data_IF_602259594492
#
_entry.id   IF_602259594492
#
_cell.length_a   1.000
_cell.length_b   1.000
_cell.length_c   1.000
_cell.angle_alpha   90.00
_cell.angle_beta   90.00
_cell.angle_gamma   90.00
#
_symmetry.space_group_name_H-M   'P 1'
#
loop_
_entity.id
_entity.type
_entity.pdbx_description
1 polymer ?
#
# COMPACT_ATOMS: atom_id res chain seq x y z
N UNK A 1 5.44 -24.90 -20.57
CA UNK A 1 5.96 -24.64 -19.47
C UNK A 1 6.00 -22.73 -19.55
N UNK A 2 5.18 -22.49 -18.53
CA UNK A 2 5.46 -21.00 -18.80
C UNK A 2 6.59 -20.68 -18.10
N UNK A 3 7.57 -20.08 -18.55
CA UNK A 3 9.10 -20.48 -17.89
C UNK A 3 9.24 -19.17 -16.48
N UNK A 4 10.33 -19.59 -15.79
CA UNK A 4 10.23 -18.89 -14.45
C UNK A 4 10.69 -17.36 -14.98
N UNK A 5 9.88 -16.23 -14.29
CA UNK A 5 10.13 -15.16 -14.16
C UNK A 5 11.84 -14.90 -13.51
N UNK A 6 12.72 -14.03 -14.36
CA UNK A 6 14.20 -13.60 -13.88
C UNK A 6 14.20 -12.92 -12.79
N UNK A 7 15.34 -12.95 -12.44
CA UNK A 7 15.41 -12.38 -11.10
C UNK A 7 15.49 -10.55 -10.63
N UNK A 8 15.74 -10.23 -12.23
CA UNK A 8 16.07 -8.72 -12.85
C UNK A 8 14.27 -8.74 -12.53
N UNK A 9 13.55 -9.17 -13.43
CA UNK A 9 12.22 -9.32 -13.75
C UNK A 9 11.24 -9.11 -12.22
N UNK A 10 12.03 -10.28 -11.40
CA UNK A 10 11.37 -9.87 -10.17
C UNK A 10 11.67 -9.00 -9.28
N UNK A 11 12.88 -8.40 -9.09
CA UNK A 11 13.64 -7.33 -8.40
C UNK A 11 13.37 -6.32 -8.92
N UNK A 12 12.99 -5.85 -10.56
CA UNK A 12 12.07 -4.68 -11.22
C UNK A 12 10.24 -4.45 -10.31
N UNK A 13 9.89 -5.67 -10.43
CA UNK A 13 8.66 -5.31 -9.78
C UNK A 13 8.25 -5.32 -7.96
N UNK A 14 9.56 -5.67 -7.42
CA UNK A 14 10.07 -5.27 -6.29
C UNK A 14 10.03 -3.56 -5.81
N UNK A 15 10.68 -3.35 -6.45
CA UNK A 15 11.08 -1.59 -6.93
C UNK A 15 9.84 -0.78 -7.33
N UNK A 16 8.86 -1.37 -8.16
CA UNK A 16 8.02 -0.99 -8.39
C UNK A 16 6.84 -0.97 -7.41
N UNK A 17 6.72 -1.78 -6.30
CA UNK A 17 5.97 -1.60 -5.48
C UNK A 17 6.55 -0.71 -4.40
N UNK A 18 7.72 -1.18 -4.43
CA UNK A 18 8.49 -0.09 -2.60
C UNK A 18 8.17 1.14 -3.40
N UNK A 19 8.34 1.60 -4.86
CA UNK A 19 9.02 3.24 -5.24
C UNK A 19 7.56 3.85 -5.29
N UNK A 20 6.18 2.99 -5.37
CA UNK A 20 4.74 3.50 -5.19
C UNK A 20 4.48 3.69 -3.76
N UNK A 21 4.93 2.90 -2.91
CA UNK A 21 4.90 3.08 -1.10
C UNK A 21 5.97 4.44 -0.97
N UNK A 22 6.74 4.40 -1.08
CA UNK A 22 7.60 5.99 -1.44
C UNK A 22 7.30 7.11 -1.55
N UNK A 23 6.25 7.16 -2.98
CA UNK A 23 5.80 8.19 -3.32
C UNK A 23 4.68 8.74 -2.44
N UNK A 24 3.46 7.79 -1.96
CA UNK A 24 2.67 7.99 -1.04
C UNK A 24 3.21 8.76 0.12
N UNK A 25 3.93 7.99 0.34
CA UNK A 25 4.76 9.07 2.22
C UNK A 25 5.07 9.70 1.77
N UNK A 26 5.78 10.28 0.65
CA UNK A 26 6.06 11.40 0.76
C UNK A 26 5.59 12.21 0.05
N UNK A 27 4.42 12.09 -0.96
CA UNK A 27 3.24 12.90 -1.19
C UNK A 27 3.64 13.44 -2.46
N UNK A 28 4.63 12.53 -3.40
CA UNK A 28 5.23 12.54 -4.93
C UNK A 28 4.12 12.05 -5.40
N UNK A 29 2.91 12.95 -5.93
CA UNK A 29 1.39 13.01 -6.61
C UNK A 29 2.36 12.30 -7.99
N UNK A 30 3.48 12.82 -9.00
CA UNK A 30 3.53 12.41 -10.50
C UNK A 30 4.46 11.39 -10.43
N UNK A 31 5.47 11.00 -9.35
CA UNK A 31 5.92 9.23 -9.42
C UNK A 31 5.66 8.93 -9.23
N UNK A 32 4.05 8.86 -8.36
CA UNK A 32 3.11 8.02 -7.79
C UNK A 32 2.08 7.68 -9.32
N UNK A 33 1.70 8.55 -9.83
CA UNK A 33 1.16 8.23 -11.37
C UNK A 33 2.38 7.89 -12.16
N UNK A 34 3.41 7.80 -12.27
CA UNK A 34 4.33 7.41 -12.67
C UNK A 34 4.41 5.90 -12.79
N UNK A 35 4.54 5.21 -11.74
CA UNK A 35 4.08 3.27 -11.63
C UNK A 35 2.90 3.29 -12.06
N UNK A 36 2.10 4.03 -12.94
CA UNK A 36 1.09 3.04 -13.39
C UNK A 36 1.28 3.38 -15.17
N UNK A 37 0.45 2.43 -16.14
CA UNK A 37 0.22 2.70 -17.35
C UNK A 37 -0.46 3.61 -17.70
N UNK A 38 -0.37 4.47 -19.02
CA UNK A 38 -1.60 5.54 -19.57
C UNK A 38 -2.71 5.33 -18.75
N UNK A 39 -3.53 4.22 -18.73
CA UNK A 39 -4.42 3.35 -19.02
C UNK A 39 -4.99 2.72 -17.51
N UNK A 40 -3.80 3.00 -16.71
CA UNK A 40 -3.57 2.21 -15.34
C UNK A 40 -5.14 2.65 -14.37
N UNK A 41 -5.71 1.29 -13.66
CA UNK A 41 -6.32 1.41 -12.72
C UNK A 41 -5.77 1.45 -11.38
N UNK A 42 -6.22 2.40 -10.50
CA UNK A 42 -6.41 1.93 -9.09
C UNK A 42 -8.23 2.01 -8.80
N UNK A 43 -7.72 0.37 -7.90
CA UNK A 43 -9.25 -0.18 -7.09
C UNK A 43 -9.17 0.37 -5.67
N UNK A 44 -10.18 0.88 -5.20
CA UNK A 44 -10.34 1.10 -3.61
C UNK A 44 -11.68 1.11 -2.72
N UNK A 45 -11.29 0.97 -1.78
CA UNK A 45 -12.41 0.57 -1.04
C UNK A 45 -13.41 -0.25 -1.20
N UNK A 46 -14.67 -0.08 -1.35
CA UNK A 46 -16.01 -0.97 -2.01
C UNK A 46 -16.58 -1.12 -3.62
N UNK A 47 -14.88 -0.97 -4.13
CA UNK A 47 -15.01 -0.93 -5.18
C UNK A 47 -14.95 0.36 -6.47
N UNK A 48 -14.54 1.22 -5.32
CA UNK A 48 -14.55 2.75 -6.04
C UNK A 48 -13.21 2.70 -7.04
N UNK A 49 -13.04 2.95 -8.02
CA UNK A 49 -12.19 3.30 -9.02
C UNK A 49 -11.51 4.89 -9.69
N UNK A 50 -9.88 4.80 -9.99
CA UNK A 50 -9.79 5.51 -11.13
C UNK A 50 -8.97 5.28 -12.45
N UNK A 51 -9.54 5.38 -13.13
CA UNK A 51 -9.45 5.49 -14.93
C UNK A 51 -8.44 5.82 -15.13
N UNK A 52 -6.68 5.81 -15.89
CA UNK A 52 -5.92 6.26 -16.67
C UNK A 52 -4.87 7.46 -15.19
N UNK A 53 -3.98 7.86 -15.79
CA UNK A 53 -3.42 8.88 -14.87
C UNK A 53 -3.66 9.79 -14.60
N UNK A 54 -4.76 10.52 -15.25
CA UNK A 54 -5.59 11.99 -14.94
C UNK A 54 -6.18 11.74 -13.35
N UNK A 55 -7.20 10.66 -13.53
CA UNK A 55 -7.88 10.56 -12.95
C UNK A 55 -7.25 9.83 -11.56
N UNK A 56 -6.54 8.79 -11.50
CA UNK A 56 -5.52 8.47 -10.14
C UNK A 56 -4.80 9.83 -9.71
N UNK A 57 -4.04 11.00 -10.47
CA UNK A 57 -3.20 11.90 -10.08
C UNK A 57 -4.67 12.87 -9.48
N UNK A 58 -5.77 12.84 -10.20
CA UNK A 58 -7.10 13.73 -8.97
C UNK A 58 -7.24 13.32 -7.68
N UNK A 59 -6.78 11.93 -7.87
CA UNK A 59 -7.42 11.09 -6.25
C UNK A 59 -6.43 11.31 -5.49
N UNK A 60 -5.47 11.16 -5.69
CA UNK A 60 -4.11 11.16 -5.18
C UNK A 60 -3.68 12.28 -4.29
N UNK A 61 -3.84 13.57 -5.29
CA UNK A 61 -3.86 14.95 -4.82
C UNK A 61 -4.92 15.25 -3.66
N UNK A 62 -6.23 14.72 -3.92
CA UNK A 62 -7.25 15.20 -3.27
C UNK A 62 -6.61 14.44 -1.56
N UNK A 63 -6.11 13.05 -1.57
CA UNK A 63 -5.41 12.41 -0.46
C UNK A 63 -4.42 13.50 0.63
N UNK A 64 -3.48 14.28 -0.42
CA UNK A 64 -2.51 14.60 0.05
C UNK A 64 -3.19 15.99 0.50
N UNK A 65 -3.88 16.74 0.06
CA UNK A 65 -4.89 18.08 0.36
C UNK A 65 -5.10 17.80 1.92
N UNK A 66 -6.04 16.46 1.83
CA UNK A 66 -6.40 16.26 3.08
C UNK A 66 -5.98 15.58 4.23
N UNK A 67 -4.33 15.94 4.17
CA UNK A 67 -3.30 14.53 4.66
C UNK A 67 -3.34 14.21 5.76
N UNK A 68 -4.04 12.72 4.51
CA UNK A 68 -4.83 10.97 4.26
C UNK A 68 -3.56 10.29 4.43
N UNK A 69 -2.18 10.84 2.80
CA UNK A 69 -0.80 10.80 2.74
C UNK A 69 -0.05 12.00 2.57
N UNK A 70 1.58 11.80 2.62
CA UNK A 70 2.17 12.42 2.32
C UNK A 70 3.22 12.69 3.99
N UNK A 71 4.27 13.36 3.85
CA UNK A 71 5.13 13.23 4.43
C UNK A 71 4.35 13.88 6.04
N UNK A 72 3.57 14.90 5.93
CA UNK A 72 3.27 15.19 6.97
C UNK A 72 1.50 14.03 8.24
N UNK A 73 1.19 13.50 7.26
CA UNK A 73 0.25 12.29 7.51
C UNK A 73 0.62 11.37 8.58
N UNK A 74 2.17 11.35 9.61
CA UNK A 74 2.09 10.79 10.08
C UNK A 74 2.25 9.45 9.54
N UNK A 75 1.82 8.88 8.57
CA UNK A 75 1.68 7.09 8.13
C UNK A 75 3.02 7.12 7.53
N UNK A 76 2.94 5.60 7.36
CA UNK A 76 3.75 4.70 6.76
C UNK A 76 3.44 3.66 5.96
N UNK A 77 3.65 3.44 4.77
CA UNK A 77 3.28 1.84 4.51
C UNK A 77 4.95 1.17 4.47
N UNK A 78 4.46 0.17 5.60
CA UNK A 78 5.54 -1.21 5.65
C UNK A 78 5.20 -2.34 5.02
N UNK A 79 5.58 -2.18 3.88
CA UNK A 79 5.54 -3.62 2.89
C UNK A 79 6.19 -4.99 3.31
N UNK A 80 5.45 -5.77 3.43
CA UNK A 80 5.78 -7.42 3.11
C UNK A 80 6.41 -7.96 2.17
N UNK A 81 6.97 -8.90 1.98
CA UNK A 81 7.62 -9.60 0.91
C UNK A 81 6.11 -9.84 -0.35
N UNK A 82 6.29 -9.90 -1.63
CA UNK A 82 5.39 -9.48 -2.19
C UNK A 82 5.60 -11.20 -2.79
N UNK A 83 3.88 -11.83 -2.97
CA UNK A 83 4.55 -12.95 -3.58
C UNK A 83 3.95 -12.86 -5.12
N UNK A 84 4.75 -13.13 -5.91
CA UNK A 84 4.84 -12.54 -7.53
C UNK A 84 4.79 -13.86 -8.76
N UNK A 85 3.64 -14.26 -9.73
CA UNK A 85 3.56 -15.63 -10.16
C UNK A 85 3.20 -14.60 -11.63
N UNK A 86 3.50 -15.49 -12.80
CA UNK A 86 3.76 -15.11 -13.79
C UNK A 86 5.37 -14.31 -14.57
N UNK A 87 4.95 -13.98 -15.52
CA UNK A 87 6.29 -12.87 -16.12
C UNK A 87 6.96 -13.18 -17.32
N UNK A 88 6.76 -14.35 -17.70
CA UNK A 88 7.54 -14.39 -18.89
C UNK A 88 7.69 -13.41 -20.08
N UNK A 89 6.24 -13.55 -19.96
CA UNK A 89 5.76 -12.62 -21.43
C UNK A 89 5.26 -10.80 -21.08
N UNK A 90 6.67 -10.99 -20.06
CA UNK A 90 6.27 -9.44 -19.45
C UNK A 90 5.06 -8.70 -18.53
N UNK A 91 4.33 -10.26 -18.47
CA UNK A 91 3.13 -9.66 -17.41
C UNK A 91 3.17 -10.31 -16.03
N UNK A 92 2.90 -9.81 -15.08
CA UNK A 92 2.87 -10.71 -13.72
C UNK A 92 1.82 -10.69 -12.85
N UNK A 93 1.24 -10.97 -11.82
CA UNK A 93 0.31 -11.02 -11.05
C UNK A 93 1.26 -10.61 -9.40
N UNK A 94 1.08 -9.47 -8.73
CA UNK A 94 1.67 -9.51 -7.36
C UNK A 94 0.55 -9.58 -6.24
N UNK A 95 1.13 -10.30 -5.34
CA UNK A 95 -0.03 -9.77 -3.55
C UNK A 95 1.26 -9.33 -2.93
N UNK A 96 0.74 -8.01 -1.46
CA UNK A 96 1.78 -7.74 -0.93
C UNK A 96 1.02 -7.71 0.23
N UNK A 97 0.84 -7.99 1.14
CA UNK A 97 0.35 -7.06 2.54
C UNK A 97 1.25 -6.54 2.94
N UNK A 98 0.43 -5.09 3.44
CA UNK A 98 0.92 -3.68 3.86
C UNK A 98 0.40 -3.18 5.07
N UNK A 99 1.27 -3.03 6.09
CA UNK A 99 0.45 -1.97 7.27
C UNK A 99 1.02 -0.92 7.50
N UNK A 100 -0.15 -0.11 7.60
CA UNK A 100 0.03 0.94 7.84
C UNK A 100 -0.12 1.76 9.06
N UNK A 101 0.98 2.18 10.07
CA UNK A 101 1.44 2.37 11.12
C UNK A 101 1.42 3.91 11.21
N UNK A 102 0.85 4.69 12.06
CA UNK A 102 0.82 6.09 12.33
C UNK A 102 1.59 6.60 13.58
N UNK A 103 2.63 7.54 13.08
CA UNK A 103 3.03 8.41 14.42
C UNK A 103 1.60 9.40 15.03
N UNK A 104 1.50 9.39 15.86
CA UNK A 104 0.74 10.68 16.79
C UNK A 104 1.80 11.95 17.03
N UNK A 105 0.92 13.02 17.32
CA UNK A 105 1.70 14.35 18.21
C UNK A 105 2.31 13.66 19.28
N UNK A 106 1.54 13.22 19.95
CA UNK A 106 2.08 12.69 21.48
C UNK A 106 3.33 11.85 21.66
N UNK A 107 3.66 11.16 20.44
CA UNK A 107 4.81 10.08 20.10
C UNK A 107 4.79 8.73 19.98
N UNK A 108 3.39 8.76 20.10
CA UNK A 108 2.36 7.17 20.18
C UNK A 108 2.73 6.97 18.86
N UNK A 109 3.18 5.30 18.56
CA UNK A 109 2.63 4.65 17.39
C UNK A 109 1.71 3.93 17.64
N UNK A 110 0.81 3.57 16.78
CA UNK A 110 -0.42 2.42 16.56
C UNK A 110 -0.77 2.34 15.28
N UNK A 111 -1.34 0.99 14.72
CA UNK A 111 -1.50 0.15 13.83
C UNK A 111 -3.08 1.35 13.27
N UNK A 112 -2.93 1.65 12.03
CA UNK A 112 -4.06 2.86 11.20
C UNK A 112 -4.83 1.97 10.59
N UNK A 113 -3.75 0.44 9.33
CA UNK A 113 -4.40 -0.18 8.75
C UNK A 113 -3.45 -1.28 8.65
N UNK A 114 -4.21 -2.54 8.55
CA UNK A 114 -3.56 -3.34 7.64
C UNK A 114 -4.37 -3.62 6.15
N UNK A 115 -3.90 -4.04 5.10
CA UNK A 115 -4.44 -3.97 3.82
C UNK A 115 -3.52 -4.90 2.90
N UNK A 116 -3.76 -5.17 1.97
CA UNK A 116 -3.42 -5.91 0.87
C UNK A 116 -3.53 -5.08 -0.27
N UNK A 117 -2.21 -4.99 -1.37
CA UNK A 117 -2.00 -5.14 -2.89
C UNK A 117 -2.02 -6.01 -3.46
N UNK A 118 -3.13 -6.05 -4.53
CA UNK A 118 -3.00 -6.75 -5.80
C UNK A 118 -3.10 -6.26 -6.47
N UNK A 119 -1.69 -6.87 -7.49
CA UNK A 119 -1.58 -6.32 -8.40
C UNK A 119 -1.52 -6.85 -9.90
N UNK A 120 -2.04 -6.30 -10.94
CA UNK A 120 -1.32 -6.62 -12.59
C UNK A 120 -0.27 -5.94 -12.87
N UNK A 121 0.86 -6.28 -12.89
CA UNK A 121 2.06 -5.75 -13.53
C UNK A 121 2.33 -6.20 -15.16
N UNK A 122 2.70 -4.86 -16.01
CA UNK A 122 3.54 -5.23 -17.58
C UNK A 122 4.61 -4.51 -17.74
N UNK A 123 5.56 -5.21 -18.07
CA UNK A 123 6.66 -4.81 -18.77
C UNK A 123 6.63 -3.57 -19.93
N UNK A 124 6.91 -2.44 -20.09
CA UNK A 124 7.02 -1.70 -21.19
C UNK A 124 8.13 -0.99 -21.28
N UNK A 125 8.87 -0.95 -21.74
CA UNK A 125 10.77 0.15 -22.31
C UNK A 125 10.95 -0.66 -21.29
N UNK A 126 11.39 -1.73 -20.79
CA UNK A 126 12.04 -2.26 -19.67
C UNK A 126 11.51 -1.61 -18.72
N UNK A 127 10.51 -1.73 -18.31
CA UNK A 127 10.51 -0.88 -16.78
C UNK A 127 9.06 -1.59 -16.65
N UNK A 128 8.74 -2.23 -15.05
CA UNK A 128 8.02 -2.51 -15.12
C UNK A 128 6.96 -1.96 -14.53
N UNK A 129 5.15 -1.63 -14.82
CA UNK A 129 4.44 -0.41 -14.27
C UNK A 129 3.10 -1.23 -13.68
N UNK A 130 2.30 -0.71 -12.74
CA UNK A 130 1.13 -1.33 -12.26
C UNK A 130 0.12 -0.87 -14.30
N UNK A 131 -0.68 -2.04 -13.97
CA UNK A 131 -2.08 -1.97 -14.94
C UNK A 131 -2.99 -1.72 -14.54
N UNK A 132 -3.23 -2.78 -13.06
CA UNK A 132 -3.86 -2.72 -12.34
C UNK A 132 -3.49 -2.71 -11.08
N UNK A 133 -3.90 -2.03 -10.16
CA UNK A 133 -3.74 -1.81 -8.29
C UNK A 133 -4.77 -2.47 -7.71
N UNK A 134 -5.28 -3.03 -6.69
CA UNK A 134 -6.43 -3.09 -6.21
C UNK A 134 -5.75 -3.20 -4.61
N UNK A 135 -6.30 -2.04 -3.84
CA UNK A 135 -6.32 -1.72 -2.38
C UNK A 135 -7.47 -2.13 -1.80
N UNK A 136 -7.21 -3.53 -1.15
CA UNK A 136 -8.09 -4.32 -0.40
C UNK A 136 -7.64 -4.33 1.41
N UNK A 137 -8.94 -3.79 2.13
CA UNK A 137 -9.08 -3.64 3.60
C UNK A 137 -9.44 -5.19 3.90
N UNK A 138 -7.98 -5.53 4.79
CA UNK A 138 -8.45 -7.31 4.48
C UNK A 138 -8.69 -7.69 6.28
N UNK A 139 -8.95 -6.71 6.87
CA UNK A 139 -9.37 -6.49 8.32
C UNK A 139 -10.25 -5.37 9.04
N UNK A 140 -11.29 -5.37 9.31
CA UNK A 140 -11.97 -4.54 9.64
C UNK A 140 -12.59 -5.37 11.19
N UNK A 141 -11.50 -5.07 11.80
CA UNK A 141 -11.58 -5.66 13.28
C UNK A 141 -13.11 -4.23 13.93
N UNK A 142 -13.68 -4.64 14.53
CA UNK A 142 -14.42 -3.95 15.57
C UNK A 142 -13.53 -3.79 16.47
N UNK A 143 -13.67 -2.44 17.28
CA UNK A 143 -12.29 -2.13 18.66
C UNK A 143 -13.26 -3.08 19.36
N UNK A 144 -12.13 -4.17 19.92
CA UNK A 144 -12.18 -4.92 21.17
C UNK A 144 -12.18 -3.33 22.15
N UNK A 145 -13.18 -4.52 23.41
CA UNK A 145 -13.39 -3.43 24.19
C UNK A 145 -11.77 -3.96 25.21
N UNK A 146 -10.68 -2.82 25.34
CA UNK A 146 -9.96 -2.61 26.15
C UNK A 146 -10.11 -3.20 27.42
N UNK A 147 -9.66 -4.57 27.85
CA UNK A 147 -9.44 -5.32 28.93
C UNK A 147 -9.21 -4.19 30.06
N UNK A 148 -10.03 -4.00 30.55
CA UNK A 148 -9.80 -3.00 31.78
C UNK A 148 -8.49 -3.66 32.71
N UNK A 149 -6.98 -3.49 32.58
CA UNK A 149 -6.26 -4.37 33.55
C UNK A 149 -6.71 -4.22 34.76
N UNK A 150 -7.11 -5.32 35.06
CA UNK A 150 -7.38 -5.65 36.63
C UNK A 150 -6.43 -4.90 37.40
N UNK A 151 -7.10 -3.76 38.54
CA UNK A 151 -6.16 -2.92 39.29
C UNK A 151 -6.13 -4.33 40.41
N UNK A 152 -4.60 -4.56 40.70
CA UNK A 152 -4.38 -4.97 41.70
C UNK A 152 -4.50 -4.29 42.91
N UNK A 153 -5.42 -4.54 43.50
CA UNK A 153 -6.01 -4.52 45.03
C UNK A 153 -5.04 -5.41 45.94
N UNK A 154 -3.84 -4.52 46.21
CA UNK A 154 -3.14 -5.24 46.99
C UNK A 154 -3.67 -4.56 48.51
N UNK A 155 -3.67 -5.67 49.02
CA UNK A 155 -4.04 -5.40 51.01
C UNK A 155 -3.39 -4.16 51.52
N UNK A 156 -3.76 -3.57 51.57
CA UNK A 156 -3.02 -2.47 52.88
C UNK A 156 -2.98 -2.74 53.97
N UNK A 157 -1.56 -3.46 54.66
CA UNK A 157 -1.56 -4.23 55.56
C UNK A 157 -1.58 -3.39 57.05
N UNK A 158 -2.45 -2.98 57.88
CA UNK A 158 -2.34 -2.46 59.13
C UNK A 158 -0.87 -2.88 59.89
#
# INVERSE_FOLDING_TARGET
MAGLMSADDRLGVIELIASYAWCVDKGDVEGYVDNFLPDGVVEYGNGNRCVGRDAIRRWVSGLLEIKQIGSESGLRHVLGLPQIQGGDDGRCSARTYVVIPRLYETGEIGIRLVISYIDDCVKVDGRWRFAKRVIRQDLVAAPQPVAESARDDAPRST
#
